data_IF_630875425732
#
_entry.id   IF_630875425732
#
_cell.length_a   1.000
_cell.length_b   1.000
_cell.length_c   1.000
_cell.angle_alpha   90.00
_cell.angle_beta   90.00
_cell.angle_gamma   90.00
#
_symmetry.space_group_name_H-M   'P 1'
#
loop_
_entity.id
_entity.type
_entity.pdbx_description
1 polymer ?
#
# COMPACT_ATOMS: atom_id res chain seq x y z
N UNK A 1 -0.61 31.53 10.71
CA UNK A 1 -0.49 30.81 11.30
C UNK A 1 -1.65 30.75 12.29
N UNK A 2 -2.59 30.98 12.48
CA UNK A 2 -3.83 30.41 13.58
C UNK A 2 -4.45 28.92 12.63
N UNK A 3 -4.42 29.51 11.15
CA UNK A 3 -5.13 28.52 9.97
C UNK A 3 -4.45 27.02 10.50
N UNK A 4 -3.19 26.95 10.25
CA UNK A 4 -2.89 25.92 10.25
C UNK A 4 -2.83 25.20 11.31
N UNK A 5 -2.82 25.43 12.91
CA UNK A 5 -3.14 24.56 13.79
C UNK A 5 -4.52 24.70 13.85
N UNK A 6 -5.66 24.89 13.79
CA UNK A 6 -7.29 24.90 12.99
C UNK A 6 -6.99 23.54 12.44
N UNK A 7 -6.99 23.62 11.20
CA UNK A 7 -6.52 22.74 10.15
C UNK A 7 -6.05 21.67 10.62
N UNK A 8 -5.15 21.34 11.00
CA UNK A 8 -4.35 19.94 11.66
C UNK A 8 -5.33 19.45 12.72
N UNK A 9 -6.23 19.99 13.29
CA UNK A 9 -6.72 19.73 14.59
C UNK A 9 -8.16 18.90 14.13
N UNK A 10 -9.17 20.11 13.21
CA UNK A 10 -9.60 18.98 11.87
C UNK A 10 -9.87 18.12 11.36
N UNK A 11 -8.25 18.20 10.49
CA UNK A 11 -8.08 16.60 9.76
C UNK A 11 -7.79 15.60 10.85
N UNK A 12 -6.90 15.94 11.92
CA UNK A 12 -6.65 14.55 12.45
C UNK A 12 -7.79 14.25 13.31
N UNK A 13 -9.37 14.90 14.03
CA UNK A 13 -10.14 14.85 14.44
C UNK A 13 -11.47 14.02 13.33
N UNK A 14 -11.18 14.54 11.77
CA UNK A 14 -11.87 13.64 11.07
C UNK A 14 -11.45 12.28 10.67
N UNK A 15 -10.29 12.30 11.01
CA UNK A 15 -9.72 10.79 10.55
C UNK A 15 -10.22 9.86 11.54
N UNK A 16 -10.19 10.71 13.11
CA UNK A 16 -10.28 9.33 14.18
C UNK A 16 -12.34 9.22 14.35
N UNK A 17 -12.89 10.52 13.65
CA UNK A 17 -14.34 10.13 14.10
C UNK A 17 -14.77 8.85 12.84
N UNK A 18 -13.85 9.23 11.68
CA UNK A 18 -15.01 8.52 10.38
C UNK A 18 -13.66 7.35 10.10
N UNK A 19 -13.71 6.89 11.02
CA UNK A 19 -13.24 5.19 10.54
C UNK A 19 -14.07 4.45 10.57
N UNK A 20 -14.20 4.14 8.82
CA UNK A 20 -15.26 3.59 8.38
C UNK A 20 -16.61 3.62 8.04
N UNK A 21 -16.84 4.74 9.07
CA UNK A 21 -18.46 5.39 9.00
C UNK A 21 -18.29 7.16 8.93
N UNK A 22 -19.56 7.44 8.73
CA UNK A 22 -20.32 9.04 8.22
C UNK A 22 -20.16 9.25 9.51
N UNK A 23 -19.48 10.36 9.77
CA UNK A 23 -20.18 11.10 11.35
C UNK A 23 -21.31 12.44 10.81
N UNK A 24 -21.28 12.89 11.78
CA UNK A 24 -22.45 14.08 11.56
C UNK A 24 -21.78 15.59 11.80
N UNK A 25 -21.70 16.55 11.03
CA UNK A 25 -21.10 17.88 11.40
C UNK A 25 -21.18 18.68 12.24
N UNK A 26 -22.02 18.63 12.64
CA UNK A 26 -22.42 19.13 14.51
C UNK A 26 -21.74 18.14 15.25
N UNK A 27 -21.56 17.02 15.42
CA UNK A 27 -20.23 16.29 16.18
C UNK A 27 -19.29 16.15 16.00
N UNK A 28 -18.71 16.57 14.91
CA UNK A 28 -17.58 17.06 14.08
C UNK A 28 -17.37 18.74 15.07
N UNK A 29 -17.94 19.26 14.55
CA UNK A 29 -17.53 20.71 15.26
C UNK A 29 -18.00 21.19 16.49
N UNK A 30 -18.69 20.22 17.14
CA UNK A 30 -18.90 19.94 18.92
C UNK A 30 -17.48 19.64 19.60
N UNK A 31 -16.72 18.34 18.80
CA UNK A 31 -15.32 18.13 18.99
C UNK A 31 -14.63 18.63 19.13
N UNK A 32 -14.36 20.17 18.29
CA UNK A 32 -13.01 21.09 18.31
C UNK A 32 -13.17 22.09 19.03
N UNK A 33 -12.14 22.66 19.72
CA UNK A 33 -12.24 24.03 20.08
C UNK A 33 -11.36 25.14 19.27
N UNK A 34 -12.50 25.41 18.04
CA UNK A 34 -12.07 26.34 16.80
C UNK A 34 -13.54 26.78 16.77
N UNK A 35 -13.16 28.47 16.15
CA UNK A 35 -14.79 28.80 16.09
C UNK A 35 -15.48 28.60 14.55
N UNK A 36 -16.97 28.30 15.24
CA UNK A 36 -18.09 28.49 14.30
C UNK A 36 -17.24 28.71 12.86
N UNK A 37 -16.98 30.29 12.24
CA UNK A 37 -16.39 30.21 10.86
C UNK A 37 -15.18 29.98 10.09
N UNK A 38 -14.13 29.96 11.44
CA UNK A 38 -13.09 28.57 11.06
C UNK A 38 -13.27 27.71 10.80
N UNK A 39 -14.17 26.47 11.44
CA UNK A 39 -15.00 25.69 11.04
C UNK A 39 -15.58 24.99 10.09
N UNK A 40 -16.71 26.11 9.65
CA UNK A 40 -17.08 26.22 8.07
C UNK A 40 -15.94 26.65 6.77
N UNK A 41 -15.41 27.75 7.31
CA UNK A 41 -14.25 27.82 6.02
C UNK A 41 -13.65 26.33 5.63
N UNK A 42 -12.76 26.42 6.56
CA UNK A 42 -12.27 24.73 6.65
C UNK A 42 -12.95 24.10 6.12
N UNK A 43 -14.03 23.22 6.16
CA UNK A 43 -14.64 22.81 6.08
C UNK A 43 -14.78 22.14 4.61
N UNK A 44 -15.42 23.93 4.16
CA UNK A 44 -15.49 24.35 2.54
C UNK A 44 -14.40 23.90 1.95
N UNK A 45 -13.09 24.57 2.28
CA UNK A 45 -12.02 24.34 1.55
C UNK A 45 -11.72 23.05 1.31
N UNK A 46 -11.78 21.69 2.30
CA UNK A 46 -11.88 20.42 2.48
C UNK A 46 -12.56 19.75 1.51
N UNK A 47 -14.10 20.29 1.01
CA UNK A 47 -15.02 19.97 0.52
C UNK A 47 -14.18 20.35 -1.32
N UNK A 48 -14.18 21.42 -1.53
CA UNK A 48 -13.27 22.02 -2.67
C UNK A 48 -12.36 21.44 -3.19
N UNK A 49 -11.30 21.41 -2.20
CA UNK A 49 -10.46 20.30 -2.41
C UNK A 49 -10.80 18.68 -2.96
N UNK A 50 -11.90 18.12 -2.57
CA UNK A 50 -12.11 16.86 -2.58
C UNK A 50 -11.76 15.87 -1.77
N UNK A 51 -11.30 16.48 -0.58
CA UNK A 51 -10.92 15.44 0.84
C UNK A 51 -11.84 15.37 1.83
N UNK A 52 -13.08 15.69 0.98
CA UNK A 52 -14.16 15.07 1.95
C UNK A 52 -15.58 15.13 1.40
N UNK A 53 -16.36 13.91 1.59
CA UNK A 53 -17.11 14.11 1.34
C UNK A 53 -18.89 14.27 1.99
N UNK A 54 -19.51 14.86 1.26
CA UNK A 54 -20.81 15.90 2.49
C UNK A 54 -22.15 14.86 1.95
N UNK A 55 -22.95 14.74 2.35
CA UNK A 55 -24.56 14.09 2.64
C UNK A 55 -25.28 14.52 3.26
N UNK A 56 -26.40 16.01 2.66
CA UNK A 56 -26.78 16.63 3.90
C UNK A 56 -25.99 17.18 5.15
N UNK A 57 -25.78 16.71 6.14
CA UNK A 57 -25.69 16.80 7.13
C UNK A 57 -24.22 15.40 7.70
N UNK A 58 -24.00 15.08 6.93
CA UNK A 58 -23.20 13.53 7.35
C UNK A 58 -21.65 14.15 6.34
N UNK A 59 -20.75 14.08 7.14
CA UNK A 59 -19.74 13.50 6.62
C UNK A 59 -18.74 12.25 6.48
N UNK A 60 -18.30 11.73 4.90
CA UNK A 60 -17.77 10.64 5.09
C UNK A 60 -16.35 10.56 4.34
N UNK A 61 -15.53 9.66 4.13
CA UNK A 61 -14.01 9.93 4.17
C UNK A 61 -14.18 8.60 3.17
N UNK A 62 -13.83 8.29 1.66
CA UNK A 62 -13.30 6.93 1.14
C UNK A 62 -12.12 6.49 1.53
N UNK A 63 -11.42 5.32 1.14
CA UNK A 63 -10.40 5.23 1.25
C UNK A 63 -9.07 5.92 1.35
N UNK A 64 -9.24 6.49 -0.55
CA UNK A 64 -8.46 7.56 -0.91
C UNK A 64 -8.41 8.53 -0.23
N UNK A 65 -9.39 9.38 0.23
CA UNK A 65 -9.76 10.45 0.77
C UNK A 65 -9.07 10.57 2.42
N UNK A 66 -9.28 9.25 3.04
CA UNK A 66 -8.67 9.28 4.28
C UNK A 66 -7.06 9.11 4.18
N UNK A 67 -6.41 8.87 2.69
CA UNK A 67 -5.09 8.79 3.31
C UNK A 67 -4.66 10.29 2.73
N UNK A 68 -5.43 10.96 1.88
CA UNK A 68 -5.02 12.15 1.34
C UNK A 68 -5.50 13.04 2.57
N UNK A 69 -6.36 13.21 3.67
CA UNK A 69 -6.50 13.86 4.73
C UNK A 69 -5.73 13.35 5.88
N UNK A 70 -4.94 12.19 5.74
CA UNK A 70 -4.15 11.66 6.42
C UNK A 70 -2.24 12.36 6.39
N UNK A 71 -2.20 12.51 4.73
CA UNK A 71 -1.25 13.45 4.80
C UNK A 71 -0.85 14.74 4.94
N UNK A 72 -2.51 15.13 4.54
CA UNK A 72 -2.42 16.66 4.60
C UNK A 72 -2.65 16.94 6.31
N UNK A 73 -2.92 16.16 7.20
CA UNK A 73 -3.14 16.16 8.48
C UNK A 73 -1.61 16.04 8.89
N UNK A 74 -0.50 15.09 8.56
CA UNK A 74 0.92 15.50 8.70
C UNK A 74 1.85 16.39 8.38
N UNK A 75 1.26 17.21 6.93
CA UNK A 75 1.95 18.40 6.21
C UNK A 75 1.17 19.39 7.13
N UNK A 76 1.06 19.38 7.80
CA UNK A 76 -0.22 20.89 8.97
C UNK A 76 0.66 19.76 10.20
N UNK A 77 1.27 19.28 10.58
CA UNK A 77 2.07 19.23 11.71
C UNK A 77 1.63 18.47 12.57
N UNK A 78 0.43 17.49 12.25
CA UNK A 78 0.22 16.78 12.97
C UNK A 78 1.08 15.61 13.74
N UNK A 79 0.82 14.85 14.86
CA UNK A 79 2.16 13.95 14.95
C UNK A 79 1.82 12.76 14.19
N UNK A 80 2.85 12.48 13.77
CA UNK A 80 2.60 11.15 12.34
C UNK A 80 2.19 10.09 12.76
N UNK A 81 2.46 9.55 13.91
CA UNK A 81 2.38 8.16 15.08
C UNK A 81 0.72 8.35 15.23
N UNK A 82 0.58 9.07 15.83
CA UNK A 82 -1.14 9.21 15.99
C UNK A 82 -2.12 9.27 14.62
N UNK A 83 -1.34 10.05 13.89
CA UNK A 83 -2.35 9.77 12.60
C UNK A 83 -2.41 8.85 12.24
N UNK A 84 -1.44 7.81 11.77
CA UNK A 84 -1.15 6.68 11.40
C UNK A 84 -2.11 5.76 12.43
N UNK A 85 -1.89 5.66 13.58
CA UNK A 85 -2.75 5.25 14.13
C UNK A 85 -4.57 5.42 14.40
N UNK A 86 -4.52 6.41 13.35
CA UNK A 86 -6.19 6.88 13.09
C UNK A 86 -6.55 6.04 11.49
N UNK A 87 -5.41 5.28 11.29
CA UNK A 87 -5.42 4.65 9.68
C UNK A 87 -5.89 2.95 9.82
N UNK A 88 -7.28 3.01 9.23
CA UNK A 88 -7.28 1.09 9.29
C UNK A 88 -6.37 -0.02 8.63
N UNK A 89 -6.47 -0.91 8.55
CA UNK A 89 -5.61 -2.15 8.16
C UNK A 89 -5.58 -1.66 6.03
N UNK A 90 -6.72 -1.48 5.74
CA UNK A 90 -6.72 -1.27 4.52
C UNK A 90 -5.64 0.07 3.83
N UNK A 91 -5.73 1.36 4.41
CA UNK A 91 -5.49 2.15 4.51
C UNK A 91 -3.78 2.31 4.54
N UNK A 92 -3.58 1.24 5.76
CA UNK A 92 -1.71 1.45 5.51
C UNK A 92 -1.27 0.29 4.72
N UNK A 93 -2.17 -0.92 4.40
CA UNK A 93 -1.89 -1.42 3.50
C UNK A 93 -1.29 -0.35 1.77
N UNK A 94 -2.44 0.52 1.29
CA UNK A 94 -2.25 0.74 0.96
C UNK A 94 -1.12 2.40 0.78
N UNK A 95 -1.24 2.86 2.04
CA UNK A 95 -0.21 3.89 2.34
C UNK A 95 1.13 3.50 1.82
N UNK A 96 1.66 2.00 2.47
CA UNK A 96 2.49 1.29 1.97
C UNK A 96 2.85 1.21 0.62
N UNK A 97 1.70 0.48 -0.09
CA UNK A 97 2.27 0.87 -1.69
C UNK A 97 2.53 1.89 -2.65
N UNK A 98 1.63 3.09 -1.66
CA UNK A 98 1.88 4.35 -2.80
C UNK A 98 3.65 5.23 -2.22
N UNK A 99 3.86 4.58 -1.02
CA UNK A 99 5.27 4.78 -0.61
C UNK A 99 6.41 4.00 -1.63
N UNK A 100 5.98 3.19 -1.68
CA UNK A 100 6.89 2.33 -2.99
C UNK A 100 6.59 3.14 -4.15
N UNK A 101 5.38 3.31 -4.42
CA UNK A 101 5.34 3.74 -5.97
C UNK A 101 6.12 4.87 -6.27
N UNK A 102 5.64 5.61 -4.95
CA UNK A 102 6.36 7.21 -5.41
C UNK A 102 7.76 7.20 -5.11
N UNK A 103 8.65 5.88 -4.67
CA UNK A 103 9.87 5.29 -4.88
C UNK A 103 10.58 4.96 -5.83
N UNK A 104 9.45 4.56 -7.04
CA UNK A 104 9.76 3.93 -8.29
C UNK A 104 9.75 2.95 -8.82
N UNK A 105 8.82 1.75 -7.47
CA UNK A 105 8.63 0.31 -7.43
C UNK A 105 7.35 0.81 -8.15
N UNK A 106 6.74 -0.24 -8.76
CA UNK A 106 5.01 -0.83 -9.60
C UNK A 106 4.80 -1.69 -7.98
N UNK A 107 3.43 -1.53 -7.85
CA UNK A 107 3.13 -2.27 -6.72
C UNK A 107 2.13 -3.49 -6.92
N UNK A 108 2.27 -4.84 -6.35
CA UNK A 108 1.35 -5.72 -6.60
C UNK A 108 0.63 -5.97 -5.12
N UNK A 109 -0.80 -5.29 -5.11
CA UNK A 109 -1.33 -5.61 -3.50
C UNK A 109 -1.83 -7.32 -3.33
N UNK A 110 -1.70 -7.48 -2.11
CA UNK A 110 -2.85 -9.13 -2.49
C UNK A 110 -1.97 -9.81 -3.50
N UNK A 111 -1.10 -10.28 -3.26
CA UNK A 111 -0.17 -11.55 -4.43
C UNK A 111 -0.19 -12.86 -4.52
N UNK A 112 -1.83 -13.24 -4.76
CA UNK A 112 -1.41 -14.65 -3.95
C UNK A 112 -1.24 -15.44 -5.50
N UNK A 113 -0.42 -16.56 -4.51
CA UNK A 113 -0.04 -17.60 -5.77
C UNK A 113 -0.19 -19.37 -5.12
N UNK A 114 0.02 -20.24 -6.09
CA UNK A 114 -0.08 -21.41 -5.15
C UNK A 114 0.88 -22.11 -5.32
N UNK A 115 1.46 -22.88 -4.72
CA UNK A 115 3.20 -23.69 -4.40
C UNK A 115 3.12 -24.70 -3.33
N UNK A 116 3.62 -25.80 -3.74
CA UNK A 116 3.88 -26.96 -2.61
C UNK A 116 2.21 -27.67 -1.98
N UNK A 117 1.43 -27.91 -3.04
CA UNK A 117 0.23 -27.87 -2.27
C UNK A 117 -0.80 -26.71 -1.81
N UNK A 118 -0.48 -25.77 -1.14
CA UNK A 118 -0.99 -24.69 -0.47
C UNK A 118 -1.02 -23.07 -1.58
N UNK A 119 -1.51 -22.45 -1.01
CA UNK A 119 -2.38 -21.65 -0.92
C UNK A 119 -1.27 -20.11 -0.41
N UNK A 120 -0.69 -18.95 -0.90
CA UNK A 120 0.27 -18.00 -0.16
C UNK A 120 -0.54 -16.70 -0.57
N UNK A 121 0.05 -15.65 -0.14
CA UNK A 121 -0.23 -14.64 -0.42
C UNK A 121 0.67 -13.52 0.42
N UNK A 122 1.29 -12.57 -0.72
CA UNK A 122 2.02 -11.52 -0.20
C UNK A 122 0.84 -10.74 -0.05
N UNK A 123 1.56 -9.35 0.99
CA UNK A 123 0.43 -8.70 0.89
C UNK A 123 0.60 -7.39 0.06
N UNK A 124 1.79 -7.05 0.06
CA UNK A 124 2.79 -6.25 -0.70
C UNK A 124 3.93 -7.02 -1.65
N UNK A 125 4.01 -6.89 -2.89
CA UNK A 125 5.15 -7.20 -3.65
C UNK A 125 5.27 -5.90 -4.25
N UNK A 126 6.45 -5.26 -4.19
CA UNK A 126 6.83 -3.84 -4.76
C UNK A 126 8.49 -4.72 -5.39
N UNK A 127 8.11 -3.98 -6.77
CA UNK A 127 9.02 -4.66 -8.19
C UNK A 127 9.69 -3.51 -8.59
N UNK A 128 11.34 -3.19 -8.51
CA UNK A 128 11.93 -2.15 -9.09
C UNK A 128 13.00 -2.88 -9.40
N UNK A 129 13.78 -3.22 -10.73
CA UNK A 129 15.23 -3.82 -11.21
C UNK A 129 16.16 -3.70 -10.43
N UNK A 130 17.13 -4.46 -9.95
CA UNK A 130 17.04 -6.04 -9.87
C UNK A 130 16.20 -6.49 -8.56
N UNK A 131 14.93 -5.72 -7.66
CA UNK A 131 14.69 -6.01 -6.64
C UNK A 131 13.30 -6.26 -6.45
N UNK A 132 12.44 -7.19 -5.86
CA UNK A 132 11.66 -8.09 -5.53
C UNK A 132 11.37 -7.41 -4.11
N UNK A 133 10.35 -6.90 -3.56
CA UNK A 133 10.43 -6.93 -1.66
C UNK A 133 9.44 -7.08 -1.73
N UNK A 134 9.22 -8.76 -0.87
CA UNK A 134 7.88 -9.18 -0.48
C UNK A 134 7.82 -8.56 1.40
N UNK A 135 6.49 -7.44 1.33
CA UNK A 135 6.26 -6.78 2.33
C UNK A 135 5.22 -7.44 3.24
N UNK A 136 5.18 -7.66 4.28
CA UNK A 136 4.28 -8.11 5.37
C UNK A 136 3.50 -7.26 6.08
N UNK A 137 2.66 -6.77 5.63
CA UNK A 137 2.08 -5.71 6.80
C UNK A 137 1.10 -6.20 7.73
N UNK A 138 1.62 -5.15 8.85
CA UNK A 138 1.38 -5.82 9.91
C UNK A 138 0.62 -4.30 11.01
N UNK A 139 -0.64 -4.29 10.97
CA UNK A 139 -1.14 -3.06 11.87
C UNK A 139 -1.02 -3.64 13.45
N UNK A 140 0.31 -3.53 13.94
CA UNK A 140 0.70 -3.89 15.00
C UNK A 140 0.37 -2.14 16.06
N UNK A 141 -0.78 -2.42 17.01
CA UNK A 141 -1.59 -1.66 18.12
C UNK A 141 -0.66 -1.75 19.47
N UNK A 142 -0.82 -1.59 20.67
CA UNK A 142 -0.23 -1.03 21.63
C UNK A 142 0.72 -2.55 21.65
N UNK A 143 1.72 -2.84 21.86
CA UNK A 143 2.33 -3.63 21.90
C UNK A 143 2.04 -5.25 21.91
N UNK A 144 2.81 -5.41 20.98
CA UNK A 144 2.60 -7.07 20.17
C UNK A 144 4.30 -7.13 21.23
N UNK A 145 3.88 -8.80 22.06
CA UNK A 145 4.81 -9.21 22.47
C UNK A 145 6.50 -9.38 21.43
N UNK A 146 7.09 -10.06 21.55
CA UNK A 146 8.14 -10.40 21.02
C UNK A 146 8.53 -11.29 20.39
N UNK A 147 7.41 -12.71 20.99
CA UNK A 147 7.50 -13.81 20.59
C UNK A 147 6.43 -14.03 19.36
N UNK A 148 5.20 -13.02 19.19
CA UNK A 148 4.45 -13.00 18.16
C UNK A 148 4.96 -12.31 17.30
N UNK A 149 5.70 -11.14 17.36
CA UNK A 149 6.45 -10.58 15.97
C UNK A 149 7.23 -11.42 15.30
N UNK A 150 8.34 -11.80 16.36
CA UNK A 150 8.80 -13.02 15.84
C UNK A 150 8.49 -14.19 14.94
N UNK A 151 7.51 -14.77 15.58
CA UNK A 151 6.80 -16.13 15.02
C UNK A 151 6.41 -15.15 13.71
N UNK A 152 5.58 -14.07 13.42
CA UNK A 152 5.10 -13.73 12.54
C UNK A 152 5.86 -13.15 11.01
N UNK A 153 7.33 -13.01 11.61
CA UNK A 153 8.54 -12.87 10.37
C UNK A 153 9.13 -14.15 10.44
N UNK A 154 8.84 -15.13 11.06
CA UNK A 154 9.07 -16.42 10.74
C UNK A 154 8.38 -17.52 9.29
N UNK A 155 7.01 -16.87 9.88
CA UNK A 155 6.15 -17.01 8.51
C UNK A 155 5.95 -16.43 7.69
N UNK A 156 6.64 -15.28 7.07
CA UNK A 156 6.85 -14.33 6.41
C UNK A 156 8.18 -15.10 5.67
N UNK A 157 8.99 -15.06 6.32
CA UNK A 157 10.80 -15.79 5.74
C UNK A 157 10.23 -16.95 4.98
N UNK A 158 9.87 -17.74 5.33
CA UNK A 158 8.89 -19.07 4.88
C UNK A 158 8.10 -18.99 3.28
N UNK A 159 7.14 -17.82 3.53
CA UNK A 159 6.51 -17.59 2.81
C UNK A 159 7.66 -17.21 1.40
N UNK A 160 8.28 -15.77 1.72
CA UNK A 160 9.38 -15.19 0.67
C UNK A 160 10.38 -16.61 0.43
N UNK A 161 10.59 -17.66 1.18
CA UNK A 161 11.20 -18.89 0.48
C UNK A 161 10.52 -19.61 -0.36
N UNK A 162 9.34 -19.66 -0.28
CA UNK A 162 8.58 -20.62 -1.09
C UNK A 162 8.18 -19.46 -2.23
N UNK A 163 8.04 -18.23 -2.64
CA UNK A 163 7.92 -17.64 -3.83
C UNK A 163 9.43 -17.43 -4.46
N UNK A 164 10.42 -17.51 -3.57
CA UNK A 164 11.94 -17.28 -4.46
C UNK A 164 11.94 -18.99 -5.27
N UNK A 165 11.52 -20.20 -4.73
CA UNK A 165 11.92 -21.18 -5.06
C UNK A 165 10.86 -20.98 -6.64
N UNK A 166 9.55 -20.54 -6.75
CA UNK A 166 8.96 -20.82 -7.55
C UNK A 166 8.78 -19.68 -8.31
N UNK A 167 9.85 -18.42 -8.71
CA UNK A 167 9.79 -17.38 -8.97
C UNK A 167 9.74 -17.46 -10.70
N UNK A 168 10.54 -18.51 -10.91
CA UNK A 168 10.60 -18.79 -12.15
C UNK A 168 9.04 -19.15 -13.06
N UNK A 169 8.01 -19.76 -12.42
CA UNK A 169 6.92 -19.79 -13.18
C UNK A 169 5.94 -18.77 -12.34
N UNK A 170 6.60 -18.10 -11.73
CA UNK A 170 5.68 -16.95 -11.05
C UNK A 170 5.99 -15.62 -12.16
N UNK A 171 7.02 -15.53 -13.06
CA UNK A 171 7.33 -14.29 -13.97
C UNK A 171 6.41 -13.38 -14.57
N UNK A 172 5.70 -14.46 -15.02
CA UNK A 172 4.90 -13.84 -16.23
C UNK A 172 3.69 -12.81 -15.76
N UNK A 173 3.05 -13.54 -14.30
CA UNK A 173 2.39 -13.01 -13.04
C UNK A 173 3.06 -12.23 -12.44
N UNK A 174 4.31 -12.08 -12.05
CA UNK A 174 5.10 -10.95 -11.64
C UNK A 174 5.50 -9.49 -12.46
N UNK A 175 5.43 -10.00 -13.94
CA UNK A 175 5.70 -9.01 -15.04
C UNK A 175 7.28 -8.54 -14.97
N UNK A 176 7.92 -9.94 -14.63
CA UNK A 176 9.54 -9.82 -14.86
C UNK A 176 10.28 -10.58 -15.68
N UNK A 177 9.16 -10.90 -16.86
CA UNK A 177 9.53 -11.84 -17.93
C UNK A 177 10.79 -11.58 -18.68
N UNK A 178 11.43 -10.05 -18.77
CA UNK A 178 12.65 -9.60 -19.16
C UNK A 178 13.55 -9.67 -18.49
N UNK A 179 13.81 -9.82 -17.32
CA UNK A 179 14.96 -9.71 -16.21
C UNK A 179 15.98 -11.59 -16.36
N UNK A 180 17.21 -10.93 -16.15
CA UNK A 180 18.36 -11.65 -16.23
C UNK A 180 18.27 -12.08 -15.23
N UNK A 181 18.15 -11.42 -13.81
CA UNK A 181 18.26 -11.55 -12.27
C UNK A 181 17.57 -10.96 -11.21
N UNK A 182 17.20 -11.93 -10.28
CA UNK A 182 15.88 -11.07 -9.07
C UNK A 182 17.04 -11.06 -7.45
N UNK A 183 16.50 -10.08 -7.12
CA UNK A 183 16.95 -9.86 -5.77
C UNK A 183 15.79 -10.15 -4.81
N UNK A 184 15.45 -11.09 -4.46
CA UNK A 184 14.29 -11.31 -3.53
C UNK A 184 14.84 -11.22 -1.89
N UNK A 185 13.73 -9.80 -1.45
CA UNK A 185 13.88 -9.16 -0.18
C UNK A 185 12.61 -9.03 0.73
N UNK A 186 12.47 -10.14 1.83
CA UNK A 186 11.60 -10.16 2.71
C UNK A 186 11.68 -8.63 3.83
N UNK A 187 10.63 -8.20 3.82
CA UNK A 187 10.11 -6.52 4.72
C UNK A 187 9.01 -6.95 5.85
N UNK A 188 8.79 -6.63 6.82
CA UNK A 188 7.75 -6.10 7.54
C UNK A 188 7.57 -4.83 7.72
N UNK A 189 6.17 -4.56 7.41
CA UNK A 189 5.70 -3.40 7.09
C UNK A 189 5.08 -2.97 8.41
N UNK A 190 5.45 -1.93 9.63
CA UNK A 190 4.59 -1.41 10.44
C UNK A 190 3.84 -0.10 10.57
N UNK A 191 2.82 0.21 10.93
CA UNK A 191 2.17 1.50 11.33
C UNK A 191 3.16 2.27 12.06
N UNK A 192 3.58 1.95 13.08
CA UNK A 192 4.71 2.79 13.86
C UNK A 192 5.80 2.54 14.47
N UNK A 193 6.80 2.94 14.75
CA UNK A 193 8.09 2.16 14.78
C UNK A 193 8.24 0.87 16.38
N UNK A 194 8.84 0.02 15.57
CA UNK A 194 8.51 -1.31 16.37
C UNK A 194 10.01 -1.45 17.34
N UNK A 195 9.94 -1.87 18.37
CA UNK A 195 11.62 -2.20 19.48
C UNK A 195 12.51 -3.46 18.62
N UNK A 196 11.90 -3.81 17.31
CA UNK A 196 12.35 -5.02 17.09
C UNK A 196 12.18 -4.78 15.35
N UNK A 197 13.52 -3.60 15.14
CA UNK A 197 13.77 -3.41 13.97
C UNK A 197 14.11 -3.82 12.85
N UNK A 198 15.30 -5.42 13.10
CA UNK A 198 15.86 -6.11 12.59
C UNK A 198 15.85 -7.52 13.31
N UNK A 199 14.78 -9.13 12.84
CA UNK A 199 15.15 -9.85 13.18
C UNK A 199 15.57 -11.19 12.30
N UNK A 200 16.48 -12.13 12.15
CA UNK A 200 16.77 -12.78 11.21
C UNK A 200 16.80 -12.36 9.79
N UNK A 201 17.39 -10.69 9.64
CA UNK A 201 17.90 -10.41 9.29
C UNK A 201 17.15 -10.19 7.92
N UNK A 202 15.24 -9.71 8.52
CA UNK A 202 14.21 -9.30 8.20
C UNK A 202 13.84 -8.10 8.87
N UNK A 203 14.36 -6.96 7.90
CA UNK A 203 13.86 -5.61 8.37
C UNK A 203 12.04 -5.79 8.48
N UNK A 204 12.00 -4.54 10.24
CA UNK A 204 10.56 -4.01 10.50
C UNK A 204 10.38 -2.57 10.54
N UNK A 205 9.94 -2.07 9.24
CA UNK A 205 10.20 -0.51 9.04
C UNK A 205 8.57 0.07 9.39
N UNK A 206 8.45 1.61 9.76
CA UNK A 206 7.60 1.66 9.85
C UNK A 206 7.46 2.55 8.35
N UNK A 207 6.02 2.25 7.99
CA UNK A 207 5.37 3.29 7.02
C UNK A 207 6.16 4.65 6.95
N UNK A 208 6.43 5.60 7.95
CA UNK A 208 6.75 6.35 7.72
C UNK A 208 8.14 6.92 7.62
N UNK A 209 8.88 5.52 8.54
CA UNK A 209 10.34 5.66 8.14
C UNK A 209 10.84 4.87 6.33
N UNK A 210 9.61 4.35 5.74
CA UNK A 210 9.87 3.47 4.71
C UNK A 210 10.49 4.55 3.49
N UNK A 211 10.22 5.88 3.19
CA UNK A 211 11.15 6.49 2.35
C UNK A 211 12.21 6.48 2.86
N UNK A 212 12.83 6.86 3.95
CA UNK A 212 14.47 6.70 4.15
C UNK A 212 15.21 5.56 4.43
N UNK A 213 14.64 4.58 4.67
CA UNK A 213 15.06 3.34 4.41
C UNK A 213 14.83 2.94 2.76
N UNK A 214 14.13 2.85 1.84
CA UNK A 214 14.37 2.84 0.38
C UNK A 214 15.05 3.71 -0.17
N UNK A 215 15.60 4.36 0.60
CA UNK A 215 16.53 5.25 -0.35
C UNK A 215 17.99 4.64 0.32
N UNK A 216 17.96 4.10 1.13
CA UNK A 216 19.33 3.12 2.06
C UNK A 216 19.39 2.19 1.27
N UNK A 217 18.63 1.82 0.62
CA UNK A 217 18.07 -0.09 0.65
C UNK A 217 19.06 -0.65 0.01
N UNK A 218 20.03 0.21 -1.29
CA UNK A 218 21.04 -0.86 -1.89
C UNK A 218 22.38 -1.16 -0.78
N UNK A 219 22.94 -0.07 0.32
CA UNK A 219 23.89 0.04 1.03
C UNK A 219 23.30 -1.02 2.17
N UNK A 220 22.44 -1.45 2.17
CA UNK A 220 21.15 -2.19 3.56
C UNK A 220 21.34 -3.99 3.08
N UNK A 221 21.57 -3.94 1.76
CA UNK A 221 21.07 -5.62 1.41
C UNK A 221 22.39 -6.44 1.88
N UNK A 222 23.35 -6.51 2.18
CA UNK A 222 24.03 -7.31 2.29
C UNK A 222 23.72 -7.70 4.44
N UNK A 223 23.58 -6.99 4.63
CA UNK A 223 22.21 -6.82 6.16
C UNK A 223 21.34 -7.43 6.31
N UNK A 224 20.94 -7.39 5.74
CA UNK A 224 19.06 -8.41 4.91
C UNK A 224 19.12 -9.57 4.78
N UNK A 225 18.51 -10.12 5.03
CA UNK A 225 18.15 -11.77 4.29
C UNK A 225 17.77 -11.26 2.79
N UNK A 226 18.49 -12.25 1.69
CA UNK A 226 17.83 -12.07 0.18
C UNK A 226 18.35 -12.99 -0.18
N UNK A 227 17.42 -13.38 -1.33
CA UNK A 227 17.76 -14.17 -2.29
C UNK A 227 18.12 -13.77 -3.58
N UNK A 228 19.02 -14.20 -4.33
CA UNK A 228 19.74 -13.63 -5.42
C UNK A 228 19.45 -15.03 -6.66
N UNK A 229 18.68 -14.64 -7.33
CA UNK A 229 17.94 -15.76 -8.24
C UNK A 229 18.62 -15.44 -9.76
N UNK A 230 19.20 -16.18 -10.50
CA UNK A 230 19.26 -15.77 -12.15
C UNK A 230 18.28 -16.25 -12.72
N UNK A 231 17.31 -15.87 -13.49
CA UNK A 231 16.44 -15.86 -14.79
C UNK A 231 16.88 -16.07 -15.93
N UNK A 232 16.48 -16.88 -16.44
CA UNK A 232 16.40 -17.01 -17.98
C UNK A 232 15.67 -16.10 -18.68
N UNK A 233 15.66 -15.09 -19.38
CA UNK A 233 14.81 -14.30 -20.13
C UNK A 233 14.40 -14.68 -21.12
N UNK A 234 12.35 -14.90 -20.58
CA UNK A 234 11.79 -15.47 -21.78
C UNK A 234 11.48 -14.44 -23.15
N UNK A 235 11.76 -14.76 -24.33
CA UNK A 235 11.32 -13.96 -25.55
C UNK A 235 10.17 -13.77 -25.43
N UNK A 236 9.83 -12.91 -25.60
CA UNK A 236 8.46 -12.10 -25.85
C UNK A 236 7.37 -13.55 -26.81
N UNK A 237 6.32 -13.87 -26.21
CA UNK A 237 5.47 -14.66 -27.20
C UNK A 237 4.97 -14.09 -28.19
N UNK A 238 5.73 -13.65 -29.14
CA UNK A 238 4.77 -13.00 -30.47
C UNK A 238 2.95 -13.17 -30.19
N UNK A 239 2.35 -11.94 -30.11
CA UNK A 239 0.55 -12.40 -29.90
C UNK A 239 0.34 -12.85 -31.05
N UNK A 240 -0.19 -14.36 -31.64
CA UNK A 240 -0.71 -14.26 -32.77
C UNK A 240 -1.97 -13.68 -32.56
N UNK A 241 -2.17 -12.29 -33.61
CA UNK A 241 -3.04 -12.31 -33.99
C UNK A 241 -3.83 -12.98 -34.70
N UNK A 242 -4.88 -13.57 -34.50
CA UNK A 242 -5.87 -14.24 -34.93
C UNK A 242 -6.43 -13.14 -35.75
N UNK A 243 -6.29 -13.31 -36.89
CA UNK A 243 -7.15 -12.04 -38.24
C UNK A 243 -8.43 -13.04 -37.94
N UNK A 244 -9.78 -12.77 -37.42
CA UNK A 244 -11.07 -13.52 -38.38
C UNK A 244 -11.29 -13.33 -39.30
N UNK A 245 -10.50 -14.11 -40.27
CA UNK A 245 -11.58 -13.85 -41.48
C UNK A 245 -12.76 -13.56 -41.58
N UNK A 246 -13.80 -12.43 -42.04
CA UNK A 246 -14.82 -12.46 -42.29
C UNK A 246 -15.03 -12.81 -43.75
N UNK A 247 -15.72 -14.05 -43.86
CA UNK A 247 -15.93 -14.64 -44.55
C UNK A 247 -17.51 -13.63 -45.23
N UNK A 248 -17.19 -13.04 -46.48
CA UNK A 248 -18.23 -12.03 -47.13
C UNK A 248 -19.52 -13.48 -47.76
N UNK A 249 -20.24 -13.70 -47.31
CA UNK A 249 -21.13 -14.93 -47.98
C UNK A 249 -22.05 -13.65 -49.12
N UNK A 250 -21.80 -14.01 -50.23
CA UNK A 250 -22.16 -13.27 -50.96
C UNK A 250 -23.73 -13.74 -50.87
N UNK A 251 -25.39 -13.23 -51.35
CA UNK A 251 -26.59 -14.11 -51.41
C UNK A 251 -26.60 -13.32 -52.69
N UNK A 252 -26.77 -14.22 -53.84
CA UNK A 252 -27.47 -14.25 -54.91
C UNK A 252 -28.83 -14.12 -54.72
N UNK A 253 -29.49 -13.15 -55.75
CA UNK A 253 -30.65 -12.77 -55.58
C UNK A 253 -31.32 -14.23 -57.02
N UNK A 254 -32.64 -14.78 -56.66
CA UNK A 254 -32.67 -15.68 -57.67
C UNK A 254 -34.66 -15.08 -57.73
N UNK A 255 -34.76 -14.55 -58.57
CA UNK A 255 -36.45 -13.72 -59.22
C UNK A 255 -36.82 -15.31 -59.52
N UNK A 256 -38.22 -15.36 -58.71
CA UNK A 256 -39.23 -16.00 -59.48
C UNK A 256 -40.58 -15.42 -58.70
#
# INVERSE_FOLDING_TARGET
MANSASLRLLLARLLALTNGEAVEIEALRGSLRITSETFDALLQQLTDDGLVSMQGKMISLGLGQRLDVAMRAVEAGADAEAVSRSLGWLEFEELSAKVFEANGFRVLRRFRFTAEGRRWELDLLAIRAPYLVCGECKHWGKGIGNQTARRIIETHLEKTEVFTRHIEVLRERVGICGWSKAVIVPMALTLSATPMEIYRRVPSVSVLALPSFINEFDGQLERLANWKTELQPMKPEKKQTKLKKRVSGSKRARRL
#
